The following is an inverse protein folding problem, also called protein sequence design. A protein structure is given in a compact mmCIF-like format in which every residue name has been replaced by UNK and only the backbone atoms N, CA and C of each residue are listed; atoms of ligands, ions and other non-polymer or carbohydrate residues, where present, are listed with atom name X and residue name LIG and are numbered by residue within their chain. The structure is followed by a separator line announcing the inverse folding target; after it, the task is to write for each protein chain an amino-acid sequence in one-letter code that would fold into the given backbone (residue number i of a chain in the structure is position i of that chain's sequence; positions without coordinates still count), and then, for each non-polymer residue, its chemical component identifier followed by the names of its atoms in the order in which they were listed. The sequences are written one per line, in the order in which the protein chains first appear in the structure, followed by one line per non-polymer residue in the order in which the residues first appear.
data_IF_983927823826
#
_entry.id   IF_983927823826
#
_cell.length_a   1.000
_cell.length_b   1.000
_cell.length_c   1.000
_cell.angle_alpha   90.00
_cell.angle_beta   90.00
_cell.angle_gamma   90.00
#
_symmetry.space_group_name_H-M   'P 1'
#
loop_
_entity.id
_entity.type
_entity.pdbx_description
1 polymer ?
#
# COMPACT_ATOMS: atom_id res chain seq x y z
N UNK A 1 12.37 6.99 24.32
CA UNK A 1 12.05 5.64 23.45
C UNK A 1 13.14 4.64 23.83
N UNK A 2 12.99 3.62 24.25
CA UNK A 2 13.35 2.28 24.64
C UNK A 2 14.54 1.84 23.41
N UNK A 3 15.49 1.52 23.63
CA UNK A 3 16.40 1.14 22.37
C UNK A 3 15.86 -1.05 21.56
N UNK A 4 14.61 -0.75 21.62
CA UNK A 4 14.37 -1.56 20.73
C UNK A 4 14.07 -1.75 19.24
N UNK A 5 14.80 -2.69 19.11
CA UNK A 5 15.04 -2.92 17.16
C UNK A 5 13.90 -3.35 16.83
N UNK A 6 13.23 -2.77 16.02
CA UNK A 6 12.18 -3.45 15.42
C UNK A 6 12.30 -4.57 13.68
N UNK A 7 11.80 -5.51 13.62
CA UNK A 7 12.08 -6.49 12.29
C UNK A 7 10.92 -6.80 11.61
N UNK A 8 10.98 -7.14 10.49
CA UNK A 8 9.91 -7.43 9.76
C UNK A 8 10.36 -8.81 9.45
N UNK A 9 9.33 -9.74 9.75
CA UNK A 9 9.38 -11.26 9.87
C UNK A 9 8.00 -12.27 9.28
N UNK A 10 7.05 -11.29 8.99
CA UNK A 10 6.47 -12.05 8.09
C UNK A 10 5.64 -11.08 6.71
N UNK A 11 5.01 -11.35 5.56
CA UNK A 11 4.44 -10.55 4.41
C UNK A 11 3.83 -11.06 3.86
N UNK A 12 2.09 -10.30 3.56
CA UNK A 12 1.03 -10.50 2.74
C UNK A 12 0.83 -9.96 2.03
N UNK A 13 0.31 -10.27 0.16
CA UNK A 13 0.50 -9.50 -0.23
C UNK A 13 -0.80 -9.82 -1.42
N UNK A 14 -1.58 -9.11 -1.52
CA UNK A 14 -2.66 -8.66 -2.45
C UNK A 14 -2.81 -8.08 -3.66
N UNK A 15 -2.34 -8.61 -4.83
CA UNK A 15 -2.19 -7.30 -6.04
C UNK A 15 -3.09 -7.66 -7.19
N UNK A 16 -3.07 -6.60 -8.15
CA UNK A 16 -3.37 -6.61 -9.33
C UNK A 16 -2.63 -7.90 -10.64
N UNK A 17 -1.29 -7.75 -9.99
CA UNK A 17 -0.52 -8.60 -10.36
C UNK A 17 -0.28 -9.94 -9.74
N UNK A 18 -0.70 -10.01 -8.80
CA UNK A 18 -0.87 -11.58 -8.04
C UNK A 18 -1.85 -11.67 -6.60
N UNK A 19 -1.92 -12.85 -6.14
CA UNK A 19 -2.77 -13.26 -4.78
C UNK A 19 -1.94 -13.37 -3.44
N UNK A 20 -0.30 -13.24 -4.20
CA UNK A 20 0.85 -13.65 -3.15
C UNK A 20 1.97 -12.98 -2.97
N UNK A 21 2.83 -12.76 -2.48
CA UNK A 21 4.05 -12.29 -2.26
C UNK A 21 4.68 -12.83 -3.76
N UNK A 22 4.91 -14.23 -4.35
CA UNK A 22 5.61 -14.69 -4.53
C UNK A 22 5.09 -14.30 -6.36
N UNK A 23 4.01 -14.58 -6.62
CA UNK A 23 3.48 -14.46 -7.90
C UNK A 23 3.49 -12.78 -8.41
N UNK A 24 3.17 -11.51 -7.13
CA UNK A 24 3.08 -10.10 -7.21
C UNK A 24 4.77 -9.89 -7.57
N UNK A 25 5.80 -10.60 -6.87
CA UNK A 25 7.21 -10.03 -7.12
C UNK A 25 7.61 -10.88 -8.43
N UNK A 26 7.69 -11.93 -8.32
CA UNK A 26 7.71 -12.29 -9.64
C UNK A 26 6.95 -11.30 -11.38
N UNK A 27 6.02 -11.22 -10.85
CA UNK A 27 5.30 -10.27 -11.87
C UNK A 27 6.64 -8.70 -11.86
N UNK A 28 6.82 -8.03 -10.63
CA UNK A 28 7.51 -7.32 -10.72
C UNK A 28 8.50 -6.88 -11.78
N UNK A 29 9.27 -8.11 -11.07
CA UNK A 29 10.99 -8.34 -11.50
C UNK A 29 10.97 -8.39 -13.53
N UNK A 30 9.66 -8.80 -13.60
CA UNK A 30 9.30 -8.85 -15.45
C UNK A 30 8.99 -7.82 -15.41
N UNK A 31 8.50 -6.64 -15.07
CA UNK A 31 7.83 -5.52 -15.58
C UNK A 31 6.58 -5.88 -16.45
N UNK A 32 5.49 -6.70 -15.61
CA UNK A 32 4.71 -6.96 -16.37
C UNK A 32 3.24 -5.94 -15.68
N UNK A 33 2.52 -5.32 -16.19
CA UNK A 33 1.60 -4.33 -16.05
C UNK A 33 0.15 -5.57 -16.02
N UNK A 34 -0.68 -5.23 -14.23
CA UNK A 34 -1.62 -5.37 -14.18
C UNK A 34 -2.94 -5.09 -14.08
N UNK A 35 -2.58 -3.87 -15.07
CA UNK A 35 -4.06 -2.98 -15.42
C UNK A 35 -4.44 -3.80 -16.62
N UNK A 36 -5.99 -3.60 -16.84
CA UNK A 36 -7.22 -3.74 -17.60
C UNK A 36 -7.98 -2.76 -17.90
N UNK A 37 -8.93 -3.42 -18.94
CA UNK A 37 -10.13 -2.46 -18.25
C UNK A 37 -10.78 -3.15 -17.49
N UNK A 38 -11.90 -2.53 -16.78
CA UNK A 38 -12.49 -2.86 -15.61
C UNK A 38 -13.47 -3.94 -16.00
N UNK A 39 -13.49 -4.88 -14.97
CA UNK A 39 -14.69 -5.59 -15.16
C UNK A 39 -15.36 -6.22 -14.63
N UNK A 40 -15.35 -5.51 -13.66
CA UNK A 40 -16.41 -5.79 -12.47
C UNK A 40 -17.49 -4.71 -11.93
N UNK A 41 -17.61 -3.86 -13.25
CA UNK A 41 -18.72 -2.66 -13.50
C UNK A 41 -19.00 -2.29 -14.72
N UNK A 42 -20.07 -2.01 -14.95
CA UNK A 42 -20.37 -1.45 -16.30
C UNK A 42 -19.42 -0.02 -16.62
N UNK A 43 -18.80 0.20 -17.55
CA UNK A 43 -17.91 1.54 -17.62
C UNK A 43 -18.56 2.12 -18.69
N UNK A 44 -19.75 2.28 -19.27
CA UNK A 44 -20.48 3.25 -20.31
C UNK A 44 -20.85 4.82 -19.13
N UNK A 45 -20.32 5.48 -20.12
CA UNK A 45 -20.45 6.86 -19.78
C UNK A 45 -19.43 7.23 -18.91
N UNK A 46 -18.46 6.41 -18.79
CA UNK A 46 -16.91 6.64 -17.81
C UNK A 46 -16.31 7.11 -18.50
N UNK A 47 -15.48 8.35 -18.48
CA UNK A 47 -14.08 8.76 -18.63
C UNK A 47 -13.03 7.97 -18.90
N UNK A 48 -12.84 6.87 -17.79
CA UNK A 48 -11.81 6.34 -17.32
C UNK A 48 -12.30 4.73 -17.11
N UNK A 49 -12.08 3.67 -17.86
CA UNK A 49 -12.55 2.41 -18.28
C UNK A 49 -11.36 1.49 -17.80
N UNK A 50 -10.32 2.36 -17.16
CA UNK A 50 -9.35 0.95 -16.77
C UNK A 50 -8.74 1.15 -15.54
N UNK A 51 -8.68 -0.28 -15.19
CA UNK A 51 -7.86 -0.20 -13.15
C UNK A 51 -7.03 -1.21 -13.14
N UNK A 52 -6.26 -1.59 -12.08
CA UNK A 52 -5.69 -2.51 -11.68
C UNK A 52 -6.94 -3.46 -10.55
N UNK A 53 -7.47 -4.52 -10.97
CA UNK A 53 -8.08 -5.44 -10.34
C UNK A 53 -7.71 -6.34 -10.06
N UNK A 54 -7.90 -7.09 -8.79
CA UNK A 54 -7.55 -8.11 -8.37
C UNK A 54 -8.49 -9.23 -8.67
N UNK A 55 -7.79 -10.59 -9.08
CA UNK A 55 -8.12 -11.47 -9.96
C UNK A 55 -8.49 -12.84 -9.50
N UNK A 56 -9.70 -13.70 -9.74
CA UNK A 56 -9.28 -14.55 -8.72
C UNK A 56 -9.22 -14.77 -6.95
N UNK A 57 -9.64 -13.92 -6.35
CA UNK A 57 -9.05 -13.80 -5.24
C UNK A 57 -10.31 -14.69 -4.31
N UNK A 58 -9.53 -15.69 -3.85
CA UNK A 58 -10.64 -16.60 -2.74
C UNK A 58 -10.44 -15.89 -1.29
N UNK A 59 -11.77 -15.31 -0.88
CA UNK A 59 -11.63 -14.66 0.45
C UNK A 59 -11.69 -16.35 1.79
N UNK A 60 -12.42 -17.20 1.64
CA UNK A 60 -12.65 -17.92 2.34
C UNK A 60 -12.23 -18.71 3.00
N UNK A 61 -10.46 -19.25 2.77
CA UNK A 61 -9.82 -19.71 3.72
C UNK A 61 -9.51 -19.00 4.59
N UNK A 62 -9.45 -17.81 4.43
CA UNK A 62 -8.94 -16.59 5.83
C UNK A 62 -10.13 -15.95 6.65
N UNK A 63 -11.16 -16.70 6.88
CA UNK A 63 -12.25 -16.56 7.84
C UNK A 63 -12.82 -17.92 8.39
N UNK A 64 -13.43 -17.77 9.78
CA UNK A 64 -13.39 -19.05 10.42
C UNK A 64 -14.73 -20.21 9.69
N UNK A 65 -15.62 -18.88 8.93
CA UNK A 65 -16.64 -19.44 8.02
C UNK A 65 -16.80 -18.43 6.95
N UNK A 66 -17.21 -19.64 5.97
CA UNK A 66 -17.13 -19.00 4.45
C UNK A 66 -18.59 -17.98 4.56
N UNK A 67 -19.43 -17.98 5.69
CA UNK A 67 -20.52 -17.37 5.59
C UNK A 67 -19.96 -15.75 6.05
N UNK A 68 -19.05 -15.61 6.95
CA UNK A 68 -18.71 -14.57 7.20
C UNK A 68 -17.86 -13.61 6.19
N UNK A 69 -17.06 -14.65 5.33
CA UNK A 69 -16.58 -14.25 4.71
C UNK A 69 -17.40 -13.19 3.20
N UNK A 70 -18.68 -13.90 3.46
CA UNK A 70 -19.86 -12.93 2.39
C UNK A 70 -20.51 -11.95 2.83
N UNK A 71 -19.90 -11.97 3.81
CA UNK A 71 -21.08 -10.50 4.42
C UNK A 71 -20.21 -8.98 4.51
N UNK A 72 -18.51 -9.14 4.59
CA UNK A 72 -18.19 -8.62 5.20
C UNK A 72 -17.43 -7.14 3.30
N UNK A 73 -16.73 -6.20 3.44
CA UNK A 73 -16.43 -5.87 2.28
C UNK A 73 -15.59 -6.29 1.62
N UNK A 74 -15.44 -5.70 0.23
CA UNK A 74 -14.35 -6.25 -0.37
C UNK A 74 -13.30 -6.11 0.05
N UNK A 75 -12.53 -4.91 0.61
CA UNK A 75 -11.21 -4.24 1.29
C UNK A 75 -10.52 -5.59 2.54
N UNK A 76 -11.93 -5.39 2.92
CA UNK A 76 -11.50 -6.15 4.52
C UNK A 76 -11.41 -7.98 3.39
N UNK A 77 -11.79 -8.00 2.71
CA UNK A 77 -11.53 -9.57 2.11
C UNK A 77 -9.83 -9.78 1.61
N UNK A 78 -9.40 -8.75 1.23
CA UNK A 78 -7.83 -8.55 0.67
C UNK A 78 -6.88 -8.23 2.38
N UNK A 79 -7.24 -7.38 3.01
CA UNK A 79 -7.13 -7.20 4.79
C UNK A 79 -6.94 -8.46 5.37
N UNK A 80 -7.67 -9.74 4.95
CA UNK A 80 -8.31 -10.74 6.20
C UNK A 80 -7.01 -11.28 5.05
N UNK A 81 -7.08 -12.11 3.78
CA UNK A 81 -6.34 -12.79 3.09
C UNK A 81 -4.38 -12.22 3.16
N UNK A 82 -4.21 -10.77 3.24
CA UNK A 82 -3.00 -10.90 3.15
C UNK A 82 -2.64 -10.99 4.68
N UNK A 83 -3.27 -10.49 5.64
CA UNK A 83 -3.03 -10.87 7.09
C UNK A 83 -2.19 -12.40 7.37
N UNK A 84 -3.50 -12.83 7.14
CA UNK A 84 -3.74 -14.32 6.99
C UNK A 84 -1.88 -15.28 6.18
N UNK A 85 -1.87 -14.42 5.47
CA UNK A 85 -0.83 -14.59 5.05
C UNK A 85 0.52 -14.44 5.43
N UNK A 86 0.49 -13.09 5.64
CA UNK A 86 1.88 -12.36 6.57
C UNK A 86 2.18 -13.30 8.24
N UNK A 87 0.68 -13.77 8.81
CA UNK A 87 0.63 -14.41 9.97
C UNK A 87 1.75 -16.00 9.63
N UNK A 88 1.11 -16.09 8.48
CA UNK A 88 2.05 -18.12 8.26
C UNK A 88 3.17 -17.77 7.34
N UNK A 89 3.32 -16.79 7.02
CA UNK A 89 5.16 -16.57 6.31
C UNK A 89 5.80 -16.49 7.85
N UNK A 90 5.17 -15.77 8.70
CA UNK A 90 6.16 -15.04 9.47
C UNK A 90 6.69 -16.57 10.75
N UNK A 91 5.74 -17.64 10.42
CA UNK A 91 6.04 -18.51 11.11
C UNK A 91 5.47 -18.74 12.50
N UNK A 92 4.65 -17.81 13.06
CA UNK A 92 4.49 -16.84 14.53
C UNK A 92 3.42 -18.44 15.03
N UNK A 93 3.60 -18.78 15.63
CA UNK A 93 2.74 -19.82 16.57
C UNK A 93 2.16 -19.40 17.66
N UNK A 94 1.26 -18.92 16.97
CA UNK A 94 0.07 -17.89 18.22
C UNK A 94 -0.70 -18.70 19.30
N UNK A 95 -0.36 -20.01 19.01
CA UNK A 95 -0.83 -20.97 20.60
C UNK A 95 0.07 -21.32 21.69
N UNK A 96 1.52 -20.69 20.99
CA UNK A 96 2.67 -20.87 22.02
C UNK A 96 3.08 -18.86 22.56
N UNK A 97 1.91 -17.66 21.90
CA UNK A 97 2.31 -16.36 21.86
C UNK A 97 1.49 -15.81 22.97
N UNK A 98 1.91 -14.93 24.02
CA UNK A 98 1.10 -13.68 24.62
C UNK A 98 0.41 -13.17 23.62
N UNK A 99 -0.89 -13.45 23.14
CA UNK A 99 -1.80 -12.72 22.25
C UNK A 99 -2.36 -11.32 22.58
N UNK A 100 -1.86 -10.82 23.82
CA UNK A 100 -2.28 -9.45 24.50
C UNK A 100 -1.11 -8.72 24.41
N UNK A 101 -0.10 -9.77 23.61
CA UNK A 101 1.45 -8.59 23.27
C UNK A 101 1.18 -8.19 21.81
N UNK A 102 0.12 -9.00 20.93
CA UNK A 102 0.23 -8.48 19.39
C UNK A 102 -0.70 -7.87 19.14
N UNK A 103 -0.38 -7.18 18.58
CA UNK A 103 -1.28 -5.53 17.97
C UNK A 103 -1.57 -6.22 16.75
N UNK A 104 -3.03 -5.27 16.23
CA UNK A 104 -3.46 -4.73 14.71
C UNK A 104 -3.60 -3.91 14.37
N UNK A 105 -2.47 -3.31 13.08
CA UNK A 105 -2.84 -1.93 12.45
C UNK A 105 -2.81 -1.97 11.01
N UNK A 106 -4.11 -1.96 10.71
CA UNK A 106 -4.22 -2.78 9.02
C UNK A 106 -5.84 -1.75 8.73
N UNK A 107 -5.48 -0.50 8.14
CA UNK A 107 -6.24 0.95 7.43
C UNK A 107 -6.96 0.49 6.23
N UNK A 108 -7.70 1.35 6.04
CA UNK A 108 -8.50 1.51 4.75
C UNK A 108 -8.15 2.77 4.24
N UNK A 109 -7.96 3.53 3.27
CA UNK A 109 -7.76 4.97 2.57
C UNK A 109 -9.50 5.29 2.75
N UNK A 110 -10.61 4.15 2.30
CA UNK A 110 -12.32 4.76 1.78
C UNK A 110 -12.64 3.81 2.87
N UNK A 111 -12.61 2.81 3.40
CA UNK A 111 -13.03 1.76 3.94
C UNK A 111 -14.21 1.07 2.72
N UNK A 112 -15.28 0.66 3.74
CA UNK A 112 -16.31 -0.39 2.80
C UNK A 112 -17.10 0.65 1.95
N UNK A 113 -16.25 1.00 0.84
CA UNK A 113 -17.55 2.45 -0.11
C UNK A 113 -18.23 1.42 -0.48
N UNK A 114 -18.44 -0.40 -1.24
CA UNK A 114 -19.38 -1.43 -1.91
C UNK A 114 -20.21 -1.39 -0.70
N UNK A 115 -20.16 -1.51 0.55
CA UNK A 115 -20.98 -1.62 1.40
C UNK A 115 -21.97 -0.25 1.56
N UNK A 116 -21.68 0.74 1.82
CA UNK A 116 -22.14 1.96 1.79
C UNK A 116 -22.69 2.12 0.27
N UNK A 117 -22.58 2.06 -0.66
CA UNK A 117 -23.38 1.82 -2.09
C UNK A 117 -24.30 1.03 -2.15
N UNK A 118 -24.24 -0.19 -2.16
CA UNK A 118 -24.84 -1.41 -2.07
C UNK A 118 -26.33 -0.97 -0.86
N UNK A 119 -25.67 -0.37 0.64
CA UNK A 119 -26.97 -0.41 1.49
C UNK A 119 -27.56 1.15 1.05
N UNK A 120 -27.22 2.30 0.37
CA UNK A 120 -27.95 3.15 -0.27
C UNK A 120 -28.73 2.86 -1.53
N UNK A 121 -28.45 1.91 -1.94
CA UNK A 121 -29.99 1.76 -3.22
C UNK A 121 -30.57 0.94 -2.09
N UNK A 122 -30.60 0.08 -1.58
CA UNK A 122 -31.41 -0.61 -0.50
C UNK A 122 -32.55 0.45 -0.45
N UNK A 123 -32.31 1.48 0.79
CA UNK A 123 -32.26 2.62 1.05
C UNK A 123 -33.62 3.29 0.49
N UNK A 124 -33.27 3.50 -0.90
CA UNK A 124 -34.10 4.28 -1.70
C UNK A 124 -35.21 3.40 -2.17
N UNK A 125 -34.80 2.00 -2.91
CA UNK A 125 -35.75 1.38 -3.58
C UNK A 125 -36.41 0.33 -2.31
N UNK A 126 -36.03 -0.01 -1.27
CA UNK A 126 -36.80 -1.00 -0.03
C UNK A 126 -36.94 0.04 1.10
N UNK A 127 -37.05 0.75 1.06
CA UNK A 127 -37.03 1.94 2.56
C UNK A 127 -36.01 1.24 3.59
N UNK A 128 -35.91 2.31 4.95
CA UNK A 128 -34.89 2.20 5.84
C UNK A 128 -34.96 0.72 6.68
N UNK A 129 -36.05 0.05 6.53
CA UNK A 129 -36.20 -0.93 7.56
C UNK A 129 -35.69 -2.36 6.78
N UNK A 130 -34.96 -2.05 5.90
CA UNK A 130 -34.56 -3.26 4.60
C UNK A 130 -33.10 -2.89 5.08
N UNK A 131 -32.51 -1.56 5.44
CA UNK A 131 -31.06 -1.54 5.13
C UNK A 131 -30.48 -2.76 6.51
N UNK A 132 -29.31 -3.13 6.12
CA UNK A 132 -28.76 -4.13 7.04
C UNK A 132 -27.83 -3.66 8.41
N UNK A 133 -28.68 -4.03 9.57
CA UNK A 133 -27.99 -4.09 10.57
C UNK A 133 -26.31 -4.17 10.94
N UNK A 134 -25.54 -4.62 9.65
CA UNK A 134 -24.19 -4.30 9.69
C UNK A 134 -23.64 -3.83 8.75
N UNK A 135 -24.30 -2.38 8.71
CA UNK A 135 -23.83 -1.76 7.48
C UNK A 135 -22.88 -1.12 8.18
N UNK A 136 -22.84 -0.13 9.18
CA UNK A 136 -22.04 0.58 10.10
C UNK A 136 -20.92 -0.18 10.29
N UNK A 137 -20.70 -1.58 10.69
CA UNK A 137 -19.74 -1.94 11.11
C UNK A 137 -18.82 -2.72 9.78
N UNK A 138 -19.16 -3.04 8.61
CA UNK A 138 -18.22 -3.63 7.86
C UNK A 138 -18.39 -2.13 6.56
N UNK A 139 -18.44 -1.12 7.23
CA UNK A 139 -18.33 0.56 6.56
C UNK A 139 -17.17 1.01 6.72
N UNK A 140 -16.83 0.90 7.56
CA UNK A 140 -15.76 1.89 8.89
C UNK A 140 -14.47 1.23 8.33
N UNK A 141 -13.43 1.73 8.58
CA UNK A 141 -12.04 1.26 7.96
C UNK A 141 -11.17 0.47 8.96
N UNK A 142 -11.64 0.91 10.26
CA UNK A 142 -11.11 0.29 11.67
C UNK A 142 -11.60 -1.31 11.56
N UNK A 143 -12.79 -1.48 10.45
CA UNK A 143 -13.33 -3.21 11.29
C UNK A 143 -11.91 -4.10 10.43
N UNK A 144 -11.26 -4.02 9.06
CA UNK A 144 -10.25 -4.61 8.73
C UNK A 144 -9.24 -4.83 10.26
N UNK A 145 -9.06 -4.12 10.72
CA UNK A 145 -7.92 -4.50 12.27
C UNK A 145 -8.90 -5.30 13.29
N UNK A 146 -10.05 -4.80 13.28
CA UNK A 146 -11.04 -5.46 13.87
C UNK A 146 -10.99 -7.02 13.68
N UNK A 147 -11.54 -7.63 12.78
CA UNK A 147 -11.61 -8.93 12.30
C UNK A 147 -10.65 -9.80 12.22
N UNK A 148 -9.32 -9.29 12.17
CA UNK A 148 -8.36 -9.79 11.80
C UNK A 148 -7.69 -9.87 13.71
N UNK A 149 -7.90 -9.27 14.52
CA UNK A 149 -8.01 -9.37 15.96
C UNK A 149 -8.75 -10.12 16.72
N UNK A 150 -10.36 -10.47 15.85
CA UNK A 150 -11.40 -11.53 16.11
C UNK A 150 -11.08 -12.96 16.07
N UNK A 151 -10.31 -13.08 14.34
CA UNK A 151 -9.67 -14.21 13.60
C UNK A 151 -9.23 -15.12 14.23
N UNK A 152 -7.95 -14.22 15.06
CA UNK A 152 -6.68 -14.91 15.15
C UNK A 152 -6.37 -15.08 17.24
N UNK A 153 -7.30 -14.00 17.54
CA UNK A 153 -7.47 -13.84 18.90
C UNK A 153 -6.68 -13.04 19.74
N UNK A 154 -5.86 -12.01 18.86
CA UNK A 154 -4.97 -11.44 19.25
C UNK A 154 -5.59 -9.97 19.97
N UNK A 155 -5.10 -9.47 21.30
CA UNK A 155 -5.50 -8.92 22.09
C UNK A 155 -4.83 -7.44 22.60
N UNK A 156 -3.56 -7.28 21.76
CA UNK A 156 -3.04 -5.80 21.51
C UNK A 156 -3.19 -5.00 20.85
N UNK A 157 -2.58 -3.86 21.33
CA UNK A 157 -3.30 -2.96 20.27
C UNK A 157 -4.05 -2.98 19.06
N UNK A 158 -4.81 -2.51 19.47
CA UNK A 158 -6.11 -2.34 17.84
C UNK A 158 -6.31 -1.12 17.69
N UNK A 159 -6.03 -0.28 16.47
CA UNK A 159 -6.07 0.79 15.67
C UNK A 159 -6.49 1.04 14.06
N UNK A 160 -7.13 1.82 13.61
CA UNK A 160 -6.36 2.04 12.22
C UNK A 160 -6.35 3.51 11.83
N UNK A 161 -5.46 3.78 11.02
CA UNK A 161 -5.25 5.44 11.04
C UNK A 161 -5.58 5.63 9.11
N UNK A 162 -6.41 6.55 8.87
CA UNK A 162 -6.98 6.62 7.59
C UNK A 162 -5.91 7.84 7.11
N UNK A 163 -5.25 8.15 6.22
CA UNK A 163 -4.57 9.27 5.53
C UNK A 163 -4.39 8.99 3.60
N UNK A 164 -5.26 8.51 3.58
CA UNK A 164 -5.09 8.37 1.92
C UNK A 164 -4.37 7.27 1.22
N UNK A 165 -3.72 7.95 0.56
CA UNK A 165 -2.68 6.99 -0.17
C UNK A 165 -1.57 6.64 0.71
N UNK A 166 -1.10 7.45 2.13
CA UNK A 166 -0.05 7.28 3.02
C UNK A 166 -0.95 6.48 4.22
N UNK A 167 -1.92 5.47 3.98
CA UNK A 167 -2.55 4.75 5.12
C UNK A 167 -1.75 3.69 5.69
N UNK A 168 -0.95 2.94 4.54
CA UNK A 168 -0.36 1.91 5.26
C UNK A 168 0.89 2.03 5.92
N UNK A 169 1.91 3.15 4.96
CA UNK A 169 2.69 3.49 5.93
C UNK A 169 2.74 4.21 7.28
N UNK A 170 1.50 5.32 7.61
CA UNK A 170 1.42 5.31 8.91
C UNK A 170 0.82 4.62 9.57
N UNK A 171 -0.02 3.37 9.14
CA UNK A 171 0.16 2.02 10.34
C UNK A 171 0.97 1.50 10.27
N UNK A 172 1.63 1.25 9.59
CA UNK A 172 3.09 0.31 9.69
C UNK A 172 4.14 1.54 10.99
N UNK A 173 3.74 2.98 10.61
CA UNK A 173 5.24 3.77 11.13
C UNK A 173 4.40 3.73 12.57
N UNK A 174 3.06 3.93 12.96
CA UNK A 174 2.63 4.06 14.26
C UNK A 174 2.62 2.44 14.77
N UNK A 175 2.65 1.37 14.15
CA UNK A 175 2.97 0.08 14.76
C UNK A 175 4.31 0.42 15.33
N UNK A 176 5.10 0.18 14.49
CA UNK A 176 6.88 0.68 14.75
C UNK A 176 7.09 1.62 16.29
N UNK A 177 6.09 2.80 16.65
CA UNK A 177 5.93 3.75 17.32
C UNK A 177 5.69 2.83 18.92
N UNK A 178 4.58 2.43 18.38
CA UNK A 178 4.06 1.28 19.66
C UNK A 178 4.82 0.21 20.13
N UNK A 179 5.50 -0.30 19.50
CA UNK A 179 6.12 -1.57 19.55
C UNK A 179 7.62 -0.39 20.47
N UNK A 180 8.20 0.34 19.92
CA UNK A 180 9.64 1.10 20.43
C UNK A 180 9.37 1.75 21.84
N UNK A 181 7.60 1.95 22.12
CA UNK A 181 7.12 2.28 23.42
C UNK A 181 7.24 0.90 24.08
N UNK A 182 6.97 -0.25 24.10
CA UNK A 182 7.25 -1.29 24.86
C UNK A 182 5.38 -2.14 25.04
N UNK A 183 4.51 -1.12 24.22
CA UNK A 183 3.30 -1.68 24.42
C UNK A 183 2.78 -3.15 23.41
N UNK A 184 3.44 -3.80 22.19
CA UNK A 184 3.65 -4.34 22.15
C UNK A 184 4.87 -5.12 21.57
N UNK A 185 4.66 -6.53 21.03
CA UNK A 185 5.89 -6.86 21.32
C UNK A 185 5.79 -7.91 19.77
N UNK A 186 4.88 -7.72 19.31
CA UNK A 186 4.50 -7.93 17.68
C UNK A 186 3.16 -7.13 17.22
N UNK A 187 3.74 -6.63 16.04
CA UNK A 187 1.91 -6.00 15.05
C UNK A 187 1.60 -6.68 13.94
N UNK A 188 0.66 -6.66 13.36
CA UNK A 188 0.23 -7.03 12.01
C UNK A 188 -0.47 -5.63 11.81
N UNK A 189 0.35 -5.32 10.87
CA UNK A 189 0.44 -4.10 10.06
C UNK A 189 0.59 -3.78 8.49
N UNK A 190 -0.27 -3.16 7.98
CA UNK A 190 -0.43 -2.62 6.20
C UNK A 190 -1.70 -1.80 6.34
N UNK A 191 -2.01 -2.64 5.09
CA UNK A 191 -3.42 -1.89 4.57
C UNK A 191 -3.85 -2.35 3.56
N UNK A 192 -5.41 -2.39 3.22
CA UNK A 192 -5.78 -2.51 2.47
C UNK A 192 -6.94 -1.30 1.59
N UNK A 193 -7.36 -2.00 0.43
CA UNK A 193 -8.00 -0.91 -0.72
C UNK A 193 -8.82 -1.68 -1.70
N UNK A 194 -10.14 -1.43 -1.71
CA UNK A 194 -10.94 -1.98 -2.98
C UNK A 194 -12.64 -0.31 -3.38
N UNK A 195 -11.91 0.41 -3.94
CA UNK A 195 -12.72 1.54 -4.31
C UNK A 195 -12.86 1.15 -5.88
N UNK A 196 -12.45 0.26 -6.33
CA UNK A 196 -12.97 -0.20 -8.00
C UNK A 196 -14.57 -0.23 -8.11
N UNK A 197 -15.33 0.97 -7.74
CA UNK A 197 -16.31 0.73 -7.79
C UNK A 197 -16.92 2.17 -8.50
N UNK A 198 -18.54 2.01 -9.06
CA UNK A 198 -18.81 3.16 -9.56
C UNK A 198 -19.08 4.80 -9.03
N UNK A 199 -19.15 5.03 -7.81
CA UNK A 199 -18.70 6.03 -7.41
C UNK A 199 -17.36 6.77 -6.90
N UNK A 200 -17.26 5.37 -7.06
CA UNK A 200 -15.09 5.67 -6.59
C UNK A 200 -14.49 6.41 -8.10
N UNK A 201 -14.81 5.53 -8.80
CA UNK A 201 -14.12 5.74 -10.44
C UNK A 201 -14.65 6.78 -10.75
N UNK A 202 -15.82 7.54 -10.37
CA UNK A 202 -16.44 8.49 -11.35
C UNK A 202 -15.97 9.94 -10.50
N UNK A 203 -15.91 9.56 -9.05
CA UNK A 203 -15.52 10.80 -7.93
C UNK A 203 -13.91 10.92 -8.87
N UNK A 204 -13.28 10.10 -8.75
CA UNK A 204 -11.90 10.38 -8.79
C UNK A 204 -11.49 11.22 -10.77
N UNK A 205 -12.35 10.93 -11.37
CA UNK A 205 -12.41 10.69 -12.62
C UNK A 205 -12.95 12.34 -12.83
N UNK A 206 -14.33 12.43 -12.54
CA UNK A 206 -14.72 13.88 -12.19
C UNK A 206 -13.43 14.96 -11.73
N UNK A 207 -12.45 14.60 -10.69
CA UNK A 207 -11.26 15.37 -10.50
C UNK A 207 -10.43 15.89 -11.35
N UNK A 208 -10.32 14.71 -12.59
CA UNK A 208 -9.24 14.47 -13.56
C UNK A 208 -8.17 13.99 -13.34
N UNK A 209 -8.52 13.25 -11.72
CA UNK A 209 -7.11 12.35 -11.28
C UNK A 209 -6.81 11.84 -12.36
N UNK A 210 -7.30 10.76 -12.87
CA UNK A 210 -7.19 9.32 -13.17
C UNK A 210 -7.08 9.66 -15.03
N UNK A 211 -6.09 8.47 -15.94
CA UNK A 211 -5.65 8.33 -16.79
C UNK A 211 -7.18 7.81 -17.26
N UNK A 212 -7.50 8.71 -19.02
CA UNK A 212 -7.97 8.71 -19.61
C UNK A 212 -7.50 7.42 -20.58
N UNK A 213 -6.56 6.73 -20.85
CA UNK A 213 -5.66 6.39 -21.68
C UNK A 213 -6.45 4.42 -22.55
N UNK A 214 -7.49 4.37 -22.16
CA UNK A 214 -8.03 3.42 -22.23
C UNK A 214 -7.98 2.60 -23.49
N UNK A 215 -7.29 3.15 -24.17
CA UNK A 215 -7.44 1.86 -25.50
C UNK A 215 -6.01 1.03 -25.75
N UNK A 216 -4.91 1.68 -24.68
CA UNK A 216 -3.90 1.44 -23.84
C UNK A 216 -3.49 0.91 -22.51
N UNK A 217 -4.32 0.00 -22.12
CA UNK A 217 -4.47 0.46 -20.35
C UNK A 217 -3.23 -0.35 -20.17
N UNK A 218 -2.56 -0.90 -20.32
CA UNK A 218 -0.95 -1.41 -19.90
C UNK A 218 0.14 -0.41 -19.61
N UNK A 219 -0.06 0.63 -20.64
CA UNK A 219 0.34 1.66 -20.97
C UNK A 219 0.35 2.78 -20.04
N UNK A 220 -1.14 3.03 -19.64
CA UNK A 220 -1.80 3.93 -19.27
C UNK A 220 -1.21 4.62 -18.05
N UNK A 221 -0.73 3.77 -16.83
CA UNK A 221 0.33 4.30 -15.46
C UNK A 221 2.06 4.19 -16.07
N UNK A 222 2.04 5.52 -16.43
CA UNK A 222 3.65 6.13 -16.97
C UNK A 222 4.24 7.22 -16.01
N UNK A 223 4.62 6.58 -14.68
CA UNK A 223 5.48 7.81 -13.62
C UNK A 223 6.65 8.04 -14.61
N UNK A 224 6.30 9.62 -14.62
CA UNK A 224 7.78 10.50 -15.16
C UNK A 224 8.23 10.54 -16.38
N UNK A 225 6.85 9.80 -17.13
CA UNK A 225 6.95 10.18 -18.44
C UNK A 225 6.39 11.86 -18.47
N UNK A 226 6.44 12.25 -20.35
CA UNK A 226 6.04 13.74 -20.57
C UNK A 226 4.38 13.66 -20.81
N UNK A 227 3.88 12.48 -21.07
CA UNK A 227 2.89 12.02 -21.60
C UNK A 227 1.68 11.27 -20.80
N UNK A 228 2.23 11.02 -19.22
CA UNK A 228 1.35 10.80 -18.25
C UNK A 228 0.15 12.01 -18.00
N UNK A 229 -1.03 11.20 -17.83
CA UNK A 229 -2.27 12.25 -18.05
C UNK A 229 -3.09 12.19 -16.62
N UNK A 230 -2.39 11.25 -15.75
CA UNK A 230 -3.16 10.90 -14.41
C UNK A 230 -2.94 9.59 -13.96
N UNK A 231 -3.19 9.40 -12.46
CA UNK A 231 -2.96 8.00 -12.48
C UNK A 231 -4.02 6.71 -12.40
N UNK A 232 -3.79 5.63 -12.44
CA UNK A 232 -4.90 4.13 -12.44
C UNK A 232 -4.61 3.96 -11.24
N UNK A 233 -6.21 3.70 -11.02
CA UNK A 233 -6.41 2.96 -9.81
C UNK A 233 -6.16 1.83 -9.59
N UNK A 234 -6.04 1.24 -8.29
CA UNK A 234 -5.78 -0.30 -8.16
C UNK A 234 -6.53 -0.92 -7.21
N UNK A 235 -6.18 -2.33 -6.72
CA UNK A 235 -6.95 -2.75 -5.24
C UNK A 235 -5.84 -3.81 -4.93
N UNK A 236 -6.28 -3.53 -3.62
CA UNK A 236 -5.37 -5.11 -2.60
C UNK A 236 -5.12 -4.93 -1.33
N UNK A 237 -3.94 -5.57 -1.15
CA UNK A 237 -4.00 -5.72 0.25
C UNK A 237 -2.04 -5.66 0.27
N UNK A 238 -0.83 -5.11 1.42
CA UNK A 238 -0.05 -5.38 1.84
C UNK A 238 0.00 -5.37 3.34
N UNK A 239 0.39 -6.24 3.98
CA UNK A 239 0.40 -6.41 4.96
C UNK A 239 1.77 -7.15 5.72
N UNK A 240 2.51 -6.22 6.89
CA UNK A 240 3.60 -6.87 6.89
C UNK A 240 3.31 -7.36 8.57
N UNK A 241 4.08 -8.39 9.33
CA UNK A 241 4.40 -8.74 10.76
C UNK A 241 5.89 -8.14 11.44
N UNK A 242 5.76 -6.97 12.03
CA UNK A 242 6.62 -6.34 12.74
C UNK A 242 7.24 -7.35 14.08
N UNK A 243 8.08 -7.65 14.49
CA UNK A 243 8.29 -8.16 15.69
C UNK A 243 9.86 -7.02 16.17
N UNK A 244 9.71 -7.15 17.66
CA UNK A 244 11.19 -6.86 18.31
C UNK A 244 12.43 -7.96 17.96
N UNK A 245 13.62 -7.17 17.64
CA UNK A 245 14.85 -8.45 17.72
C UNK A 245 14.76 -9.40 18.38
N UNK A 246 14.89 -8.93 19.41
CA UNK A 246 14.81 -10.62 20.77
C UNK A 246 14.18 -11.38 20.17
N UNK A 247 12.81 -10.88 20.36
CA UNK A 247 11.39 -11.80 20.15
C UNK A 247 11.77 -12.73 18.90
N UNK A 248 11.95 -12.22 18.04
CA UNK A 248 12.25 -12.77 16.53
C UNK A 248 13.33 -13.89 16.41
N UNK A 249 14.70 -13.13 17.18
CA UNK A 249 15.14 -13.96 17.69
C UNK A 249 15.39 -15.46 17.95
N UNK A 250 14.87 -15.22 19.25
CA UNK A 250 14.27 -15.81 20.48
C UNK A 250 14.04 -17.07 19.80
N UNK A 251 12.80 -17.17 18.93
CA UNK A 251 12.38 -18.09 17.81
C UNK A 251 12.56 -18.26 16.58
N UNK A 252 13.98 -18.17 16.06
CA UNK A 252 14.82 -18.65 14.94
C UNK A 252 13.71 -18.04 13.87
N UNK A 253 12.90 -16.72 13.73
CA UNK A 253 12.26 -16.53 12.76
C UNK A 253 13.33 -15.98 11.45
N UNK A 254 12.53 -16.11 10.46
CA UNK A 254 13.46 -15.47 9.25
C UNK A 254 13.09 -13.88 9.39
N UNK A 255 13.93 -13.07 9.12
CA UNK A 255 13.94 -11.38 9.16
C UNK A 255 14.17 -11.43 7.65
N UNK A 256 13.24 -10.02 7.32
CA UNK A 256 13.40 -9.72 6.31
C UNK A 256 14.24 -8.45 5.69
N UNK A 257 14.27 -7.57 6.91
CA UNK A 257 14.51 -6.60 7.10
C UNK A 257 14.99 -6.13 8.58
N UNK A 258 15.12 -4.69 8.48
CA UNK A 258 14.85 -4.04 10.06
C UNK A 258 14.14 -2.54 9.50
N UNK A 259 12.97 -2.26 9.96
CA UNK A 259 12.85 -0.95 10.10
C UNK A 259 13.12 -0.12 11.00
N UNK A 260 14.46 0.89 10.65
CA UNK A 260 15.22 1.84 10.99
C UNK A 260 14.11 3.00 11.63
N UNK A 261 13.79 3.86 10.65
CA UNK A 261 13.21 5.16 10.75
C UNK A 261 12.00 5.51 10.16
N UNK A 262 11.31 6.55 10.38
CA UNK A 262 10.04 6.69 9.82
C UNK A 262 9.63 8.11 10.32
N UNK A 263 9.17 8.99 9.13
CA UNK A 263 9.35 10.45 8.91
C UNK A 263 7.43 10.10 8.56
N UNK A 264 7.24 11.51 9.32
CA UNK A 264 5.42 12.28 8.92
C UNK A 264 5.48 13.41 9.12
N UNK A 265 4.80 14.11 7.66
CA UNK A 265 4.41 15.54 7.67
C UNK A 265 3.13 16.02 7.14
N UNK A 266 3.29 16.95 6.68
CA UNK A 266 1.93 17.48 6.05
C UNK A 266 2.37 19.16 4.56
N UNK A 267 1.69 18.99 4.00
CA UNK A 267 2.09 19.93 3.21
C UNK A 267 1.22 21.26 3.42
N UNK A 268 0.55 20.98 3.74
CA UNK A 268 -0.27 22.30 4.85
C UNK A 268 -0.44 23.58 3.66
N UNK A 269 -0.99 22.64 2.26
CA UNK A 269 -1.31 23.79 0.99
C UNK A 269 -2.50 24.06 0.25
N UNK A 270 -2.48 22.50 -0.26
CA UNK A 270 -4.24 22.70 -1.00
C UNK A 270 -5.00 20.99 -0.63
N UNK A 271 -6.16 21.25 -0.87
CA UNK A 271 -6.83 19.97 -0.36
C UNK A 271 -6.29 19.02 -1.34
N UNK A 272 -6.05 19.06 -2.74
CA UNK A 272 -5.24 17.61 -3.28
C UNK A 272 -4.29 18.17 -4.05
N UNK A 273 -3.73 19.25 -4.34
CA UNK A 273 -2.33 19.42 -4.67
C UNK A 273 -1.18 18.95 -4.03
N UNK A 274 -0.08 18.78 -4.47
CA UNK A 274 1.04 18.78 -3.16
C UNK A 274 1.67 20.29 -3.61
N UNK A 275 2.38 20.52 -2.41
CA UNK A 275 3.31 21.74 -2.62
C UNK A 275 4.00 21.26 -3.49
N UNK A 276 4.28 22.62 -4.83
CA UNK A 276 5.06 22.85 -5.74
C UNK A 276 6.64 22.07 -5.34
N UNK A 277 7.11 22.37 -4.16
CA UNK A 277 8.34 22.76 -4.33
C UNK A 277 8.67 20.98 -3.07
N UNK A 278 7.87 20.50 -3.16
CA UNK A 278 7.41 18.65 -2.63
C UNK A 278 8.48 19.71 -1.10
N UNK A 279 8.04 20.17 0.16
CA UNK A 279 8.63 20.26 0.99
C UNK A 279 8.26 19.60 2.09
N UNK A 280 6.79 19.25 1.85
CA UNK A 280 6.64 18.01 2.91
C UNK A 280 6.94 16.94 3.17
N UNK A 281 6.99 16.08 1.53
CA UNK A 281 7.84 15.02 1.53
C UNK A 281 9.47 15.33 1.49
N UNK A 282 10.13 16.23 1.65
CA UNK A 282 11.35 16.58 1.81
C UNK A 282 11.43 16.18 3.27
N UNK A 283 10.68 17.00 4.17
CA UNK A 283 10.43 16.91 5.63
C UNK A 283 10.34 15.79 6.07
N UNK A 284 9.44 14.94 5.31
CA UNK A 284 9.33 13.30 5.93
C UNK A 284 10.69 12.62 5.33
N UNK A 285 11.18 12.17 4.68
CA UNK A 285 12.31 12.06 4.07
C UNK A 285 13.38 12.20 5.10
N UNK A 286 13.66 13.57 5.33
CA UNK A 286 15.12 13.90 6.70
C UNK A 286 14.74 13.45 7.77
N UNK A 287 13.20 13.16 8.07
CA UNK A 287 12.84 12.58 9.56
C UNK A 287 13.03 10.80 9.54
N UNK A 288 12.75 10.37 8.29
CA UNK A 288 12.73 9.18 8.77
C UNK A 288 14.65 8.84 8.98
N UNK A 289 15.13 9.35 8.12
CA UNK A 289 16.89 9.74 8.05
C UNK A 289 17.57 10.10 9.40
N UNK A 290 16.71 10.96 10.06
CA UNK A 290 16.98 11.04 11.50
C UNK A 290 16.90 10.17 12.41
N UNK A 291 15.36 9.61 12.33
CA UNK A 291 15.07 8.24 13.12
C UNK A 291 16.20 7.21 12.62
N UNK A 292 16.35 7.06 11.97
CA UNK A 292 17.38 5.87 11.40
C UNK A 292 18.92 5.86 11.66
N UNK A 293 19.25 7.22 11.93
CA UNK A 293 20.48 8.06 12.02
C UNK A 293 21.36 7.42 10.93
N UNK A 294 20.72 7.60 9.70
CA UNK A 294 21.14 7.61 8.50
C UNK A 294 21.78 8.99 7.68
N UNK A 295 22.78 8.72 6.87
CA UNK A 295 23.05 10.07 5.94
C UNK A 295 22.42 9.78 4.54
N UNK A 296 21.91 10.50 3.55
CA UNK A 296 21.35 10.39 2.68
C UNK A 296 22.51 9.63 1.58
N UNK A 297 23.47 9.41 1.61
CA UNK A 297 24.22 8.70 0.67
C UNK A 297 24.31 7.06 1.32
N UNK A 298 23.83 7.07 2.14
CA UNK A 298 23.92 5.88 2.80
C UNK A 298 22.46 5.18 2.26
N UNK A 299 21.83 5.53 1.51
CA UNK A 299 20.13 4.92 0.91
C UNK A 299 20.69 4.76 -0.44
N UNK A 300 20.54 3.51 -0.94
CA UNK A 300 20.86 2.99 -1.91
C UNK A 300 19.43 2.97 -3.21
N UNK A 301 17.92 2.63 -2.48
CA UNK A 301 17.02 2.81 -3.54
C UNK A 301 15.79 3.61 -2.39
N UNK A 302 14.80 4.20 -3.88
CA UNK A 302 13.59 4.52 -3.29
C UNK A 302 12.26 4.42 -4.19
N UNK A 303 11.55 3.69 -2.95
CA UNK A 303 10.25 3.21 -4.22
C UNK A 303 9.41 4.47 -3.94
N UNK A 304 9.18 4.74 -5.05
CA UNK A 304 8.43 6.49 -4.56
C UNK A 304 6.93 6.38 -4.49
N UNK A 305 6.61 7.46 -4.50
CA UNK A 305 4.80 7.35 -4.38
C UNK A 305 4.03 7.77 -6.23
N UNK A 306 5.36 8.69 -7.14
CA UNK A 306 5.25 8.11 -8.50
C UNK A 306 4.11 7.70 -9.31
N UNK A 307 2.86 8.78 -9.19
CA UNK A 307 1.64 8.36 -9.40
C UNK A 307 1.21 8.61 -10.52
N UNK A 308 2.25 8.92 -11.65
CA UNK A 308 1.97 8.94 -13.25
C UNK A 308 0.86 10.14 -13.56
N UNK A 309 1.39 11.36 -12.04
CA UNK A 309 0.22 12.79 -12.30
C UNK A 309 1.20 13.58 -12.60
N UNK A 310 0.41 14.61 -13.43
CA UNK A 310 1.57 15.75 -14.32
C UNK A 310 1.88 16.68 -12.85
N UNK A 311 1.50 17.21 -11.93
CA UNK A 311 2.70 17.77 -10.68
C UNK A 311 3.01 16.82 -9.83
N UNK A 312 2.41 15.78 -9.55
CA UNK A 312 2.66 14.66 -7.92
C UNK A 312 4.04 14.50 -8.08
N UNK A 313 3.78 13.57 -9.42
CA UNK A 313 5.36 13.19 -10.08
C UNK A 313 6.87 14.09 -9.80
N UNK A 314 6.74 15.68 -10.58
CA UNK A 314 7.14 16.42 -10.51
C UNK A 314 7.91 17.05 -8.95
N UNK A 315 7.08 17.23 -8.31
CA UNK A 315 7.07 17.39 -6.91
C UNK A 315 7.82 16.55 -6.06
N UNK A 316 7.70 15.30 -6.05
CA UNK A 316 8.14 14.22 -5.56
C UNK A 316 10.05 14.45 -6.06
N UNK A 317 10.22 13.92 -7.18
CA UNK A 317 11.39 14.50 -7.58
C UNK A 317 12.19 16.27 -7.46
N UNK A 318 11.69 16.63 -6.82
CA UNK A 318 11.60 17.60 -6.37
C UNK A 318 11.91 17.50 -5.36
N UNK A 319 11.44 17.04 -4.33
CA UNK A 319 12.14 16.83 -2.73
C UNK A 319 12.58 15.43 -2.54
N UNK A 320 13.14 14.39 -3.78
CA UNK A 320 13.99 13.75 -3.22
C UNK A 320 15.50 13.92 -4.13
N UNK A 321 15.67 15.42 -4.84
CA UNK A 321 16.82 16.18 -4.84
C UNK A 321 17.16 17.03 -3.85
N UNK A 322 16.11 17.84 -3.05
CA UNK A 322 16.27 17.88 -2.08
C UNK A 322 17.07 17.61 -0.89
N UNK A 323 16.88 16.08 -1.10
CA UNK A 323 17.05 15.78 0.19
C UNK A 323 18.31 15.08 0.15
N UNK A 324 18.42 14.62 -0.78
CA UNK A 324 19.78 13.15 -1.47
C UNK A 324 20.85 14.29 -2.39
N UNK A 325 20.49 15.64 -2.64
CA UNK A 325 21.16 16.75 -3.59
C UNK A 325 22.12 15.83 -4.41
N UNK A 326 23.43 15.68 -4.93
CA UNK A 326 24.10 14.99 -5.81
C UNK A 326 24.17 13.58 -6.10
N UNK A 327 23.85 13.14 -4.60
CA UNK A 327 23.75 11.31 -4.72
C UNK A 327 22.21 10.64 -5.52
N UNK A 328 21.44 11.55 -5.20
CA UNK A 328 20.09 11.47 -6.21
C UNK A 328 20.06 11.61 -7.92
N UNK A 329 21.41 11.82 -8.11
CA UNK A 329 21.47 12.35 -9.40
C UNK A 329 22.85 10.68 -10.09
N UNK A 330 23.58 10.51 -8.94
CA UNK A 330 25.06 9.59 -9.23
C UNK A 330 24.91 8.32 -8.28
N UNK A 331 24.32 8.25 -7.97
CA UNK A 331 23.89 6.50 -6.52
C UNK A 331 22.58 6.34 -6.52
N UNK A 332 21.41 7.18 -5.59
CA UNK A 332 20.62 6.67 -5.38
C UNK A 332 19.55 5.57 -6.80
N UNK A 333 18.92 5.18 -6.83
CA UNK A 333 18.04 4.38 -7.38
C UNK A 333 16.65 4.36 -7.23
N UNK A 334 15.80 4.82 -8.32
CA UNK A 334 14.05 5.20 -8.17
C UNK A 334 13.48 5.05 -9.09
N UNK A 335 12.81 3.98 -8.41
CA UNK A 335 11.75 3.26 -9.48
C UNK A 335 9.90 3.44 -8.69
N UNK A 336 8.97 3.62 -9.76
CA UNK A 336 7.47 3.67 -9.48
C UNK A 336 6.88 2.32 -9.68
N UNK A 337 6.26 1.25 -8.44
CA UNK A 337 5.86 -0.26 -8.79
C UNK A 337 4.25 0.18 -8.95
N UNK A 338 3.77 1.39 -8.78
CA UNK A 338 2.73 1.88 -9.42
C UNK A 338 2.78 1.80 -11.02
N UNK A 339 3.87 2.09 -11.94
CA UNK A 339 3.44 1.45 -13.32
C UNK A 339 3.05 0.34 -13.82
N UNK A 340 3.02 -0.35 -12.68
CA UNK A 340 2.47 -1.86 -12.90
C UNK A 340 1.69 -2.63 -12.08
N UNK A 341 0.98 -1.64 -10.89
CA UNK A 341 -0.19 -2.29 -10.29
C UNK A 341 -1.26 -1.34 -10.43
N UNK A 342 -0.95 0.18 -10.71
CA UNK A 342 -1.58 1.15 -10.70
C UNK A 342 -1.82 1.79 -9.00
N UNK A 343 -1.93 2.89 -8.92
CA UNK A 343 -2.50 3.20 -7.66
C UNK A 343 -3.62 2.73 -6.92
N UNK A 344 -2.94 1.86 -5.76
CA UNK A 344 -3.39 0.93 -4.72
C UNK A 344 -4.31 1.60 -3.01
N UNK A 345 -4.50 3.42 -3.62
CA UNK A 345 -4.31 3.96 -2.28
C UNK A 345 -4.29 3.82 -1.26
N UNK A 346 -4.80 3.12 -0.38
CA UNK A 346 -4.75 3.29 1.13
C UNK A 346 -3.72 2.20 1.22
N UNK A 347 -3.66 0.61 0.49
CA UNK A 347 -2.87 -0.38 0.41
C UNK A 347 -1.64 -0.30 -0.13
N UNK A 348 -1.42 0.78 -1.01
CA UNK A 348 -0.12 1.35 -1.89
C UNK A 348 1.10 1.13 -1.29
N UNK A 349 1.62 1.83 -0.39
CA UNK A 349 2.53 1.12 0.47
C UNK A 349 3.29 0.45 1.38
N UNK A 350 1.62 -0.69 2.04
CA UNK A 350 2.03 -2.05 2.57
C UNK A 350 2.78 -2.74 0.82
N UNK A 351 2.07 -2.88 0.14
CA UNK A 351 2.58 -3.76 -0.90
C UNK A 351 4.27 -2.80 -1.80
N UNK A 352 4.53 -1.62 -1.51
CA UNK A 352 5.42 -1.10 -2.32
C UNK A 352 6.55 -1.51 -0.98
N UNK A 353 6.06 -1.53 0.20
CA UNK A 353 7.21 -1.92 1.55
C UNK A 353 7.37 -3.49 0.93
N UNK A 354 6.58 -4.61 0.19
CA UNK A 354 6.81 -5.49 0.14
C UNK A 354 7.74 -6.01 -1.16
N UNK A 355 7.87 -4.92 -2.02
CA UNK A 355 8.39 -4.63 -3.14
C UNK A 355 10.14 -4.42 -2.84
N UNK A 356 10.02 -2.98 -2.18
CA UNK A 356 11.46 -2.95 -1.29
C UNK A 356 12.18 -4.09 -0.65
N UNK A 357 11.24 -4.94 0.42
CA UNK A 357 11.98 -6.10 1.17
C UNK A 357 12.57 -6.89 0.18
N UNK A 358 11.58 -7.52 -0.70
CA UNK A 358 11.88 -8.56 -1.85
C UNK A 358 13.48 -8.10 -2.60
N UNK A 359 13.20 -6.53 -2.98
CA UNK A 359 14.16 -6.43 -3.95
C UNK A 359 15.82 -5.76 -3.39
N UNK A 360 15.57 -6.11 -1.30
CA UNK A 360 16.64 -6.33 -0.96
C UNK A 360 17.36 -8.07 -0.90
N UNK A 361 16.05 -8.74 -1.08
CA UNK A 361 16.42 -10.65 -0.54
C UNK A 361 16.81 -11.05 -2.28
N UNK A 362 16.23 -10.27 -3.13
CA UNK A 362 17.25 -10.81 -4.47
C UNK A 362 18.25 -9.55 -4.95
N UNK A 363 18.55 -8.54 -4.38
CA UNK A 363 19.43 -8.13 -5.19
C UNK A 363 19.08 -7.08 -5.94
N UNK A 364 17.29 -6.48 -6.29
CA UNK A 364 16.69 -6.90 -7.61
C UNK A 364 15.88 -5.40 -7.33
N UNK A 365 16.14 -4.40 -8.62
CA UNK A 365 15.04 -3.16 -8.19
C UNK A 365 14.25 -3.50 -9.65
N UNK A 366 13.06 -3.65 -9.26
CA UNK A 366 11.70 -3.60 -9.72
C UNK A 366 11.77 -2.22 -10.53
N UNK A 367 11.43 -2.26 -11.81
CA UNK A 367 11.20 -0.95 -12.97
C UNK A 367 10.38 -0.26 -13.02
N UNK A 368 10.19 1.43 -13.08
CA UNK A 368 8.94 1.64 -13.86
C UNK A 368 9.05 1.41 -15.21
N UNK A 369 7.84 0.89 -15.66
CA UNK A 369 7.64 0.76 -16.60
C UNK A 369 7.10 1.84 -17.39
N UNK A 370 6.57 1.47 -18.52
CA UNK A 370 5.93 2.75 -19.89
C UNK A 370 6.93 4.04 -19.80
N UNK A 371 7.74 4.23 -19.44
CA UNK A 371 8.79 5.73 -19.50
C UNK A 371 9.36 5.60 -21.01
N UNK A 372 8.76 6.22 -22.15
CA UNK A 372 8.52 6.22 -23.27
C UNK A 372 9.54 7.61 -23.50
N UNK A 373 9.37 8.49 -22.86
CA UNK A 373 9.57 10.21 -23.23
C UNK A 373 9.99 10.80 -21.76
N UNK A 374 11.22 10.34 -21.01
CA UNK A 374 11.37 10.89 -19.74
C UNK A 374 11.07 12.15 -19.62
N UNK A 375 10.41 12.98 -18.74
CA UNK A 375 10.04 14.22 -18.21
C UNK A 375 11.86 14.68 -17.96
N UNK A 376 12.19 15.73 -18.69
CA UNK A 376 13.44 16.17 -18.08
C UNK A 376 13.55 17.05 -16.72
N UNK A 377 12.44 16.93 -15.96
CA UNK A 377 12.36 17.41 -14.92
C UNK A 377 12.94 16.07 -13.87
N UNK A 378 12.63 14.80 -14.34
CA UNK A 378 12.80 13.66 -13.71
C UNK A 378 14.37 13.19 -13.80
N UNK A 379 15.14 14.06 -14.73
CA UNK A 379 16.54 13.25 -14.85
C UNK A 379 16.94 12.89 -13.30
N UNK A 380 16.75 11.34 -13.24
CA UNK A 380 17.17 10.96 -11.82
C UNK A 380 17.89 9.72 -12.34
N UNK A 381 18.44 8.95 -11.12
CA UNK A 381 18.56 6.99 -12.04
C UNK A 381 17.55 7.05 -12.06
N UNK A 382 16.31 6.85 -12.96
CA UNK A 382 15.32 5.94 -12.28
C UNK A 382 15.87 4.70 -13.24
N UNK A 383 15.10 3.85 -12.52
CA UNK A 383 15.26 2.34 -12.84
C UNK A 383 13.94 1.94 -13.92
N UNK A 384 15.25 2.09 -15.13
CA UNK A 384 14.38 1.20 -16.67
C UNK A 384 14.36 -0.07 -16.48
N UNK A 385 13.58 -0.63 -17.76
CA UNK A 385 13.34 -2.17 -17.83
C UNK A 385 14.47 -2.88 -17.82
N UNK A 386 15.92 -2.57 -17.97
CA UNK A 386 16.93 -3.08 -17.54
C UNK A 386 17.60 -3.64 -16.21
N UNK A 387 17.42 -4.91 -16.40
CA UNK A 387 17.83 -5.41 -14.72
C UNK A 387 19.39 -4.87 -14.73
N UNK A 388 19.09 -3.91 -13.40
CA UNK A 388 20.45 -3.49 -12.72
C UNK A 388 20.71 -4.78 -11.32
N UNK A 389 21.78 -5.30 -11.80
CA UNK A 389 22.25 -6.03 -10.43
C UNK A 389 22.54 -5.29 -9.73
N UNK A 390 22.29 -4.98 -8.45
CA UNK A 390 22.97 -4.11 -7.26
C UNK A 390 23.97 -4.70 -6.65
#
# INVERSE_FOLDING_TARGET
MTDRRIVITGIGVISPLGNDLASTWEAMKAGRSGIDTIKSMDVTGYSTKIAGEVKDFDPAPYFKTPKDARRVDRFTHFAMGAAGMALKDSGLDLEAEDKTRIGVMVGSGIGGLGTLESQHATLLSKGPARVSPFMIPYMISNIASGLISMEYGLGGPNMSIVTACATSNHNIGEAWRIMKFGDADVMVCGGAEATILPTGVAGFSNMKALSSRNDEPQRASRPYDVDRDGFVMGEGAGVVILETLEHAQKRGAKIYGELVGYGISADAYHLTAPDPEGRGAARCMKMALEHAGMKPEEIDYVNTHGTSTPLGDICEIKAIKAVFGDHAKNGLLISSTKSMTGHLLGAAGGVELAACLMAMQDNIIPPTINVDNQDPVSYTHLTLPTKLEV
#
